data_IF_002263536317
#
_entry.id   IF_002263536317
#
_cell.length_a   1.000
_cell.length_b   1.000
_cell.length_c   1.000
_cell.angle_alpha   90.00
_cell.angle_beta   90.00
_cell.angle_gamma   90.00
#
_symmetry.space_group_name_H-M   'P 1'
#
loop_
_entity.id
_entity.type
_entity.pdbx_description
1 polymer ?
#
# COMPACT_ATOMS: atom_id res chain seq x y z
N UNK A 1 -6.66 -3.05 0.01
CA UNK A 1 -5.86 -3.54 -1.33
C UNK A 1 -6.35 -4.30 -2.22
N UNK A 2 -6.83 -4.57 -3.48
CA UNK A 2 -7.38 -5.58 -4.13
C UNK A 2 -6.45 -7.07 -4.56
N UNK A 3 -7.17 -7.75 -5.27
CA UNK A 3 -6.05 -9.33 -5.57
C UNK A 3 -5.08 -9.38 -5.89
N UNK A 4 -4.01 -9.51 -5.73
CA UNK A 4 -2.64 -9.12 -6.41
C UNK A 4 -2.12 -10.96 -6.31
N UNK A 5 -2.30 -11.43 -7.69
CA UNK A 5 -1.99 -12.62 -8.26
C UNK A 5 -0.76 -12.27 -8.58
N UNK A 6 -0.01 -13.72 -9.42
CA UNK A 6 1.06 -13.51 -9.80
C UNK A 6 0.83 -13.92 -11.49
N UNK A 7 1.68 -12.96 -12.14
CA UNK A 7 1.14 -12.48 -13.62
C UNK A 7 1.63 -11.76 -14.25
N UNK A 8 1.96 -11.77 -15.64
CA UNK A 8 2.81 -10.76 -16.40
C UNK A 8 2.19 -10.03 -16.97
N UNK A 9 2.32 -8.45 -16.68
CA UNK A 9 1.89 -7.60 -16.94
C UNK A 9 1.83 -7.44 -18.28
N UNK A 10 0.69 -6.83 -19.28
CA UNK A 10 0.86 -6.31 -20.54
C UNK A 10 1.84 -5.02 -20.96
N UNK A 11 2.36 -4.51 -21.48
CA UNK A 11 2.62 -3.45 -22.20
C UNK A 11 1.77 -2.28 -22.18
N UNK A 12 1.51 -1.07 -22.62
CA UNK A 12 0.60 -0.16 -23.23
C UNK A 12 0.18 -0.75 -24.29
N UNK A 13 0.98 -0.76 -25.25
CA UNK A 13 0.89 -1.24 -26.70
C UNK A 13 0.25 -2.79 -27.10
N UNK A 14 0.32 -3.78 -26.25
CA UNK A 14 -0.10 -4.78 -26.00
C UNK A 14 -1.58 -4.56 -25.53
N UNK A 15 -2.19 -3.99 -24.16
CA UNK A 15 -2.97 -3.57 -23.56
C UNK A 15 -4.12 -2.98 -24.64
N UNK A 16 -3.36 -2.00 -25.35
CA UNK A 16 -4.40 -1.07 -26.53
C UNK A 16 -5.05 -2.59 -27.70
N UNK A 17 -4.36 -3.26 -27.74
CA UNK A 17 -5.10 -4.27 -29.01
C UNK A 17 -6.04 -5.22 -28.13
N UNK A 18 -6.16 -5.32 -26.78
CA UNK A 18 -7.37 -5.55 -25.96
C UNK A 18 -7.85 -4.91 -25.31
N UNK A 19 -7.74 -3.65 -25.22
CA UNK A 19 -9.08 -2.82 -24.88
C UNK A 19 -10.45 -2.65 -24.48
N UNK A 20 -10.80 -3.14 -26.13
CA UNK A 20 -12.30 -3.62 -26.17
C UNK A 20 -12.53 -4.59 -26.09
N UNK A 21 -11.68 -5.28 -25.72
CA UNK A 21 -12.20 -7.03 -25.04
C UNK A 21 -12.24 -7.05 -23.48
N UNK A 22 -11.33 -6.07 -23.11
CA UNK A 22 -11.33 -5.83 -21.58
C UNK A 22 -12.68 -5.25 -20.89
N UNK A 23 -12.85 -4.19 -21.98
CA UNK A 23 -13.79 -3.44 -21.33
C UNK A 23 -15.42 -4.65 -21.41
N UNK A 24 -15.84 -4.66 -23.00
CA UNK A 24 -16.98 -5.96 -22.98
C UNK A 24 -16.73 -7.07 -21.79
N UNK A 25 -15.54 -7.48 -21.69
CA UNK A 25 -16.16 -8.41 -20.81
C UNK A 25 -15.86 -7.85 -19.14
N UNK A 26 -15.09 -6.58 -18.82
CA UNK A 26 -15.90 -5.33 -17.53
C UNK A 26 -17.09 -5.76 -17.44
N UNK A 27 -17.55 -5.23 -18.41
CA UNK A 27 -19.54 -4.97 -18.64
C UNK A 27 -19.83 -6.27 -18.30
N UNK A 28 -19.79 -7.51 -19.11
CA UNK A 28 -20.44 -8.68 -18.64
C UNK A 28 -20.33 -9.29 -17.58
N UNK A 29 -19.14 -8.99 -17.01
CA UNK A 29 -18.64 -9.31 -15.22
C UNK A 29 -19.77 -8.61 -14.23
N UNK A 30 -19.68 -7.38 -14.42
CA UNK A 30 -20.53 -5.80 -13.73
C UNK A 30 -22.17 -6.75 -13.96
N UNK A 31 -22.58 -6.74 -15.14
CA UNK A 31 -23.89 -6.89 -15.34
C UNK A 31 -24.25 -8.07 -14.52
N UNK A 32 -23.60 -9.23 -14.90
CA UNK A 32 -23.49 -10.24 -14.08
C UNK A 32 -23.47 -10.66 -12.43
N UNK A 33 -22.77 -9.94 -12.22
CA UNK A 33 -22.65 -9.21 -10.49
C UNK A 33 -23.99 -8.67 -10.07
N UNK A 34 -24.09 -7.97 -11.06
CA UNK A 34 -25.69 -7.46 -10.73
C UNK A 34 -26.66 -7.82 -10.54
N UNK A 35 -26.85 -8.53 -11.72
CA UNK A 35 -28.32 -9.67 -11.62
C UNK A 35 -28.44 -10.82 -10.69
N UNK A 36 -26.53 -10.96 -10.34
CA UNK A 36 -26.69 -11.77 -9.65
C UNK A 36 -26.91 -11.30 -8.05
N UNK A 37 -26.59 -10.26 -7.71
CA UNK A 37 -26.91 -9.44 -6.60
C UNK A 37 -28.01 -8.36 -6.07
N UNK A 38 -28.53 -8.13 -6.93
CA UNK A 38 -29.77 -6.98 -6.96
C UNK A 38 -30.58 -7.18 -5.94
N UNK A 39 -31.10 -8.52 -6.10
CA UNK A 39 -32.08 -8.15 -5.58
C UNK A 39 -31.67 -9.03 -3.58
N UNK A 40 -30.37 -9.07 -3.36
CA UNK A 40 -29.95 -9.14 -2.15
C UNK A 40 -30.78 -7.86 -0.68
N UNK A 41 -31.43 -8.68 -0.10
CA UNK A 41 -32.02 -8.19 0.79
C UNK A 41 -31.84 -8.67 2.42
N UNK A 42 -31.69 -8.06 2.87
CA UNK A 42 -31.21 -8.12 4.95
C UNK A 42 -29.76 -8.21 5.25
N UNK A 43 -28.78 -7.92 4.54
CA UNK A 43 -27.63 -7.73 4.34
C UNK A 43 -27.11 -7.01 5.75
N UNK A 44 -25.96 -7.94 6.66
CA UNK A 44 -25.63 -7.24 7.99
C UNK A 44 -25.32 -5.71 7.35
N UNK A 45 -25.33 -4.96 8.19
CA UNK A 45 -24.45 -3.64 7.88
C UNK A 45 -23.15 -3.92 8.72
N UNK A 46 -22.08 -4.29 7.55
CA UNK A 46 -20.67 -4.18 7.89
C UNK A 46 -20.13 -3.28 7.18
N UNK A 47 -19.08 -2.57 8.32
CA UNK A 47 -18.12 -1.39 7.78
C UNK A 47 -16.97 -1.69 8.46
N UNK A 48 -15.56 -1.31 7.65
CA UNK A 48 -14.40 -1.09 8.35
C UNK A 48 -13.31 -0.11 7.90
N UNK A 49 -12.47 0.06 8.37
CA UNK A 49 -11.24 1.11 8.09
C UNK A 49 -10.11 0.65 7.72
N UNK A 50 -9.26 1.40 6.80
CA UNK A 50 -7.92 0.81 6.22
C UNK A 50 -7.24 2.10 6.41
N UNK A 51 -6.42 1.76 7.19
CA UNK A 51 -5.14 2.79 7.03
C UNK A 51 -3.31 2.35 7.14
N UNK A 52 -2.71 3.52 6.36
CA UNK A 52 -2.15 3.23 5.92
C UNK A 52 -0.68 4.00 6.85
N UNK A 53 0.29 3.02 7.26
CA UNK A 53 1.61 3.58 7.98
C UNK A 53 3.00 3.96 7.04
N UNK A 54 3.46 5.24 7.35
CA UNK A 54 4.57 5.01 6.67
C UNK A 54 6.12 4.82 7.79
N UNK A 55 6.92 3.58 7.25
CA UNK A 55 8.07 3.41 7.73
C UNK A 55 9.09 5.00 7.47
N UNK A 56 9.49 5.20 9.31
CA UNK A 56 10.86 5.79 8.89
C UNK A 56 11.58 5.81 9.91
N UNK A 57 12.80 6.22 9.53
CA UNK A 57 13.86 6.11 10.60
C UNK A 57 14.84 7.32 11.21
N UNK A 58 14.63 7.59 11.73
CA UNK A 58 15.53 8.66 13.41
C UNK A 58 17.18 8.90 13.25
N UNK A 59 17.59 9.62 12.46
CA UNK A 59 19.12 9.59 12.46
C UNK A 59 19.98 10.87 13.52
N UNK A 60 19.20 10.51 15.03
CA UNK A 60 18.90 11.45 16.37
C UNK A 60 20.42 12.41 16.05
N UNK A 61 21.50 11.74 15.69
CA UNK A 61 23.00 12.35 15.53
C UNK A 61 23.20 13.31 14.57
N UNK A 62 22.37 13.22 13.62
CA UNK A 62 22.45 14.03 12.46
C UNK A 62 21.10 15.30 12.56
N UNK A 63 20.30 14.93 13.68
CA UNK A 63 18.90 15.19 13.37
C UNK A 63 18.23 15.27 11.91
N UNK A 64 17.89 14.18 11.38
CA UNK A 64 17.48 13.84 10.50
C UNK A 64 16.60 12.63 10.14
N UNK A 65 15.55 12.54 9.50
CA UNK A 65 14.52 11.79 9.46
C UNK A 65 14.33 10.81 7.92
N UNK A 66 14.56 10.10 7.59
CA UNK A 66 14.56 9.13 6.35
C UNK A 66 13.46 8.39 6.44
N UNK A 67 13.42 8.05 5.05
CA UNK A 67 11.67 6.99 4.84
C UNK A 67 12.71 5.46 4.66
N UNK A 68 12.13 4.76 5.56
CA UNK A 68 12.69 3.74 5.91
C UNK A 68 11.96 2.44 4.70
N UNK A 69 12.75 1.72 4.18
CA UNK A 69 12.37 1.21 2.51
C UNK A 69 12.12 -0.75 3.26
N UNK A 70 11.46 -0.82 4.19
CA UNK A 70 11.49 -2.21 4.91
C UNK A 70 10.21 -2.77 5.04
N UNK A 71 9.24 -2.32 4.04
CA UNK A 71 7.89 -3.17 4.34
C UNK A 71 7.89 -4.28 3.71
N UNK A 72 8.57 -4.85 2.30
CA UNK A 72 9.02 -5.98 2.17
C UNK A 72 9.76 -7.07 2.60
N UNK A 73 10.09 -6.54 4.24
CA UNK A 73 10.87 -7.75 5.01
C UNK A 73 9.50 -7.90 6.27
N UNK A 74 8.94 -6.59 6.59
CA UNK A 74 8.10 -6.36 7.87
C UNK A 74 6.77 -7.20 7.46
N UNK A 75 5.69 -7.59 5.99
CA UNK A 75 4.60 -7.93 5.71
C UNK A 75 5.16 -9.92 5.72
N UNK A 76 5.59 -10.32 5.50
CA UNK A 76 6.11 -11.84 5.67
C UNK A 76 6.22 -12.30 7.33
N UNK A 77 7.03 -11.38 8.15
CA UNK A 77 6.58 -11.40 9.62
C UNK A 77 5.54 -11.23 10.15
N UNK A 78 4.76 -10.35 9.29
CA UNK A 78 3.50 -10.14 10.61
C UNK A 78 2.44 -10.68 9.86
N UNK A 79 2.56 -11.55 8.85
CA UNK A 79 1.53 -12.54 8.15
C UNK A 79 1.55 -14.01 8.98
N UNK A 80 3.14 -14.01 9.00
CA UNK A 80 3.35 -15.07 10.22
C UNK A 80 3.03 -15.05 11.25
N UNK A 81 2.87 -13.72 11.68
CA UNK A 81 2.51 -13.56 12.70
C UNK A 81 1.08 -13.24 13.06
N UNK A 82 0.10 -13.20 12.16
CA UNK A 82 -1.19 -13.20 12.38
C UNK A 82 -1.78 -14.69 12.21
N UNK A 83 -0.75 -15.55 11.36
CA UNK A 83 -1.52 -16.85 11.28
C UNK A 83 -1.30 -17.77 12.89
N UNK A 84 -0.36 -16.77 13.86
CA UNK A 84 -0.59 -17.85 15.22
C UNK A 84 -1.14 -17.15 16.34
N UNK A 85 -2.10 -16.26 15.62
CA UNK A 85 -2.85 -15.71 16.45
C UNK A 85 -4.45 -16.93 16.58
N UNK A 86 -4.72 -16.67 17.69
CA UNK A 86 -5.88 -17.65 17.52
C UNK A 86 -7.50 -16.78 17.66
N UNK A 87 -7.30 -15.86 18.47
CA UNK A 87 -8.48 -14.99 18.94
C UNK A 87 -8.42 -13.97 17.71
N UNK A 88 -9.36 -14.62 16.64
CA UNK A 88 -9.83 -13.47 15.68
C UNK A 88 -9.65 -11.76 15.85
N UNK A 89 -10.15 -11.29 16.87
CA UNK A 89 -10.35 -9.93 17.39
C UNK A 89 -8.83 -9.85 17.57
N UNK A 90 -7.94 -9.70 17.25
CA UNK A 90 -6.54 -9.73 17.70
C UNK A 90 -5.66 -9.71 16.36
N UNK A 91 -6.52 -10.56 15.26
CA UNK A 91 -5.95 -11.04 14.02
C UNK A 91 -6.06 -9.44 13.53
N UNK A 92 -5.02 -9.35 12.06
CA UNK A 92 -4.90 -8.10 11.07
C UNK A 92 -4.88 -8.59 9.76
N UNK A 93 -5.38 -7.65 8.71
CA UNK A 93 -5.18 -7.83 7.49
C UNK A 93 -4.12 -6.94 7.11
N UNK A 94 -3.05 -7.44 6.81
CA UNK A 94 -2.04 -6.32 6.13
C UNK A 94 -1.42 -6.32 4.47
N UNK A 95 -1.52 -5.19 3.99
CA UNK A 95 -1.36 -5.38 2.50
C UNK A 95 -0.15 -4.34 2.30
N UNK A 96 0.59 -4.94 1.34
CA UNK A 96 1.71 -3.92 0.35
C UNK A 96 0.88 -2.78 -0.05
N UNK A 97 1.83 -1.58 -0.18
CA UNK A 97 1.34 -0.31 -0.87
C UNK A 97 2.54 -0.30 -1.70
N UNK A 98 1.89 0.61 -2.42
CA UNK A 98 2.80 0.99 -3.72
C UNK A 98 4.28 1.30 -3.32
N UNK A 99 4.88 2.18 -2.15
CA UNK A 99 5.96 2.49 -1.85
C UNK A 99 6.52 1.20 -0.84
N UNK A 100 7.95 0.68 -1.34
CA UNK A 100 8.52 -0.02 0.07
C UNK A 100 8.55 0.61 1.94
N UNK A 101 8.16 2.02 1.91
CA UNK A 101 8.03 2.32 2.77
C UNK A 101 6.89 2.01 3.42
N UNK A 102 5.54 2.05 2.67
CA UNK A 102 4.02 1.93 3.11
C UNK A 102 3.65 0.73 3.68
N UNK A 103 2.80 0.33 4.39
CA UNK A 103 2.60 -0.69 5.03
C UNK A 103 0.72 -0.43 4.91
N UNK A 104 -0.36 -0.94 4.45
CA UNK A 104 -1.77 -1.16 4.54
C UNK A 104 -2.41 -1.62 5.77
N UNK A 105 -3.47 -1.58 6.56
CA UNK A 105 -3.77 -2.63 7.26
C UNK A 105 -5.58 -2.27 7.40
N UNK A 106 -6.15 -3.41 7.90
CA UNK A 106 -7.34 -3.40 7.98
C UNK A 106 -7.82 -4.24 9.68
N UNK A 107 -9.23 -4.20 10.06
CA UNK A 107 -9.39 -5.36 10.61
C UNK A 107 -9.37 -6.43 9.79
N UNK A 108 -9.28 -7.56 10.84
CA UNK A 108 -9.52 -8.97 10.23
C UNK A 108 -10.88 -9.05 9.43
N UNK A 109 -11.71 -9.16 10.89
CA UNK A 109 -12.73 -8.72 10.44
C UNK A 109 -13.62 -7.62 10.23
N UNK A 110 -14.79 -7.47 9.19
CA UNK A 110 -15.79 -6.17 9.35
C UNK A 110 -16.34 -5.85 10.61
N UNK A 111 -16.01 -4.83 11.37
CA UNK A 111 -16.97 -4.16 12.31
C UNK A 111 -18.48 -3.69 11.83
N UNK A 112 -19.61 -4.20 13.28
CA UNK A 112 -21.16 -4.69 12.76
C UNK A 112 -21.97 -3.10 12.94
N UNK A 113 -22.92 -3.33 13.01
CA UNK A 113 -23.97 -2.50 13.48
C UNK A 113 -24.44 -1.74 14.61
N UNK A 114 -24.01 -2.57 15.65
CA UNK A 114 -23.42 -1.98 16.87
C UNK A 114 -22.92 -0.96 16.92
N UNK A 115 -23.12 0.02 17.77
CA UNK A 115 -22.80 1.36 17.99
C UNK A 115 -21.16 0.96 19.36
N UNK A 116 -21.56 -0.39 19.94
CA UNK A 116 -20.68 -0.59 20.58
C UNK A 116 -19.26 -0.53 20.12
N UNK A 117 -18.89 -0.92 18.50
CA UNK A 117 -18.08 -0.94 17.77
C UNK A 117 -17.49 0.61 17.72
N UNK A 118 -17.86 1.56 17.79
CA UNK A 118 -17.21 2.24 17.69
C UNK A 118 -16.05 2.59 18.62
N UNK A 119 -16.12 2.20 19.95
CA UNK A 119 -15.29 1.41 20.98
C UNK A 119 -14.25 0.63 21.05
N UNK A 120 -14.27 -0.08 20.06
CA UNK A 120 -13.31 -0.95 19.40
C UNK A 120 -11.88 -0.25 17.97
N UNK A 121 -12.63 0.89 17.33
CA UNK A 121 -11.79 0.96 16.54
C UNK A 121 -10.32 1.02 16.54
N UNK A 122 -10.35 2.56 17.78
CA UNK A 122 -9.23 2.63 18.17
C UNK A 122 -8.45 1.96 18.80
N UNK A 123 -8.89 1.11 19.56
CA UNK A 123 -8.15 -0.20 20.16
C UNK A 123 -7.38 -0.63 19.00
N UNK A 124 -8.23 -1.08 17.54
CA UNK A 124 -7.65 -1.70 16.96
C UNK A 124 -6.64 -1.20 15.62
N UNK A 125 -7.04 0.17 15.99
CA UNK A 125 -5.99 0.96 15.04
C UNK A 125 -4.87 0.75 15.93
N UNK A 126 -4.63 1.04 17.40
CA UNK A 126 -3.45 1.13 18.33
C UNK A 126 -3.02 -0.03 18.42
N UNK A 127 -3.53 -1.49 18.25
CA UNK A 127 -3.00 -3.30 17.94
C UNK A 127 -2.66 -2.77 16.82
N UNK A 128 -2.58 -2.62 15.62
CA UNK A 128 -2.18 -2.66 14.58
C UNK A 128 -0.84 -1.83 14.30
N UNK A 129 -0.78 -0.58 15.00
CA UNK A 129 0.47 0.62 15.74
C UNK A 129 1.29 -0.50 16.55
N UNK A 130 1.29 -0.93 17.05
CA UNK A 130 2.03 -1.88 18.59
C UNK A 130 2.36 -2.86 17.77
N UNK A 131 1.72 -4.15 17.20
CA UNK A 131 2.39 -5.01 16.42
C UNK A 131 3.27 -4.29 15.22
N UNK A 132 3.51 -3.54 14.52
CA UNK A 132 4.92 -3.11 13.74
C UNK A 132 5.60 -2.44 14.38
N UNK A 133 5.63 -1.69 15.31
CA UNK A 133 6.32 -0.85 15.99
C UNK A 133 7.25 -1.52 16.73
N UNK A 134 6.68 -3.12 17.45
CA UNK A 134 7.17 -4.14 18.39
C UNK A 134 8.42 -4.57 17.34
N UNK A 135 8.18 -5.06 16.27
CA UNK A 135 9.01 -5.87 15.25
C UNK A 135 10.47 -5.17 15.12
N UNK A 136 9.88 -3.34 14.65
CA UNK A 136 10.74 -2.79 13.91
C UNK A 136 11.86 -2.40 15.22
N UNK A 137 11.30 -2.14 16.96
CA UNK A 137 12.50 -2.29 17.97
C UNK A 137 13.03 -3.43 18.62
N UNK A 138 12.66 -4.73 18.38
CA UNK A 138 13.22 -5.45 18.14
C UNK A 138 14.59 -5.80 17.16
N UNK A 139 14.30 -5.02 16.19
CA UNK A 139 15.57 -5.01 15.29
C UNK A 139 16.41 -3.78 15.71
N UNK A 140 15.81 -2.66 15.87
CA UNK A 140 16.43 -0.91 16.28
C UNK A 140 15.98 -0.67 17.01
N UNK A 141 16.50 0.58 17.83
CA UNK A 141 15.58 1.95 18.67
C UNK A 141 15.29 3.28 17.66
N UNK A 142 15.83 3.26 16.84
CA UNK A 142 15.84 4.44 15.65
C UNK A 142 14.76 4.63 14.48
N UNK A 143 14.21 2.87 14.05
CA UNK A 143 12.88 3.00 13.20
C UNK A 143 11.96 2.95 13.52
N UNK A 144 10.73 3.61 12.72
CA UNK A 144 9.39 4.04 13.77
C UNK A 144 8.28 3.77 12.68
N UNK A 145 7.12 4.03 12.99
CA UNK A 145 5.63 4.24 11.67
C UNK A 145 5.03 5.12 12.47
N UNK A 146 4.94 5.78 11.15
CA UNK A 146 3.68 7.53 11.30
C UNK A 146 2.97 6.95 10.73
N UNK A 147 1.38 7.75 10.61
CA UNK A 147 0.53 8.40 10.40
C UNK A 147 0.61 9.34 9.39
N UNK A 148 1.31 9.51 8.67
CA UNK A 148 1.55 11.13 7.70
C UNK A 148 0.76 10.94 6.59
N UNK A 149 0.48 11.92 5.72
CA UNK A 149 -0.52 11.49 4.27
C UNK A 149 0.92 12.09 3.75
N UNK A 150 1.64 13.05 4.21
CA UNK A 150 2.79 13.45 3.01
C UNK A 150 4.28 13.43 3.87
N UNK A 151 5.07 12.89 3.37
CA UNK A 151 6.44 12.86 3.97
C UNK A 151 7.45 14.39 3.64
N UNK A 152 7.49 14.91 4.54
CA UNK A 152 7.81 16.34 3.82
C UNK A 152 8.81 16.52 3.45
N UNK A 153 10.36 15.59 3.13
CA UNK A 153 11.06 15.84 2.58
C UNK A 153 11.56 14.57 1.37
N UNK A 154 10.44 14.33 0.96
CA UNK A 154 10.43 13.25 -0.14
C UNK A 154 10.55 14.32 -1.44
N UNK A 155 11.98 12.92 -1.65
CA UNK A 155 12.54 13.64 -3.16
C UNK A 155 13.34 14.82 -2.77
N UNK A 156 13.92 14.98 -1.86
CA UNK A 156 14.97 15.54 -1.26
C UNK A 156 16.48 15.30 -0.28
N UNK A 157 17.29 15.43 -1.15
CA UNK A 157 18.58 14.64 -0.31
C UNK A 157 18.58 13.20 -0.10
N UNK A 158 19.31 12.70 1.01
CA UNK A 158 19.14 11.26 1.13
C UNK A 158 17.73 11.26 2.49
N UNK A 159 16.51 10.86 1.38
CA UNK A 159 15.45 11.41 2.02
C UNK A 159 15.15 9.96 2.50
N UNK A 160 15.65 8.82 1.79
CA UNK A 160 15.38 7.45 2.54
C UNK A 160 16.67 6.61 3.05
N UNK A 161 16.28 5.54 3.61
CA UNK A 161 17.24 4.64 4.27
C UNK A 161 16.70 3.10 3.97
N UNK A 162 17.56 2.56 3.06
CA UNK A 162 19.07 3.15 2.53
C UNK A 162 18.71 3.99 1.79
N UNK A 163 19.97 4.57 1.62
CA UNK A 163 19.44 6.09 0.53
C UNK A 163 19.69 5.06 -0.67
N UNK A 164 19.22 5.38 -1.64
CA UNK A 164 19.10 5.07 -2.92
C UNK A 164 19.39 6.47 -4.07
N UNK A 165 19.80 6.00 -5.30
CA UNK A 165 19.82 7.05 -6.08
C UNK A 165 18.73 7.39 -7.31
N UNK A 166 18.48 8.57 -7.24
CA UNK A 166 17.41 9.07 -8.01
C UNK A 166 17.95 10.06 -9.10
N UNK A 167 16.84 10.47 -10.09
CA UNK A 167 17.35 11.49 -11.25
C UNK A 167 16.38 10.41 -12.60
N UNK A 168 16.85 11.41 -13.83
CA UNK A 168 16.11 10.88 -14.45
C UNK A 168 16.26 9.19 -15.23
N UNK A 169 17.69 9.17 -15.08
CA UNK A 169 17.87 7.44 -15.23
C UNK A 169 17.30 6.11 -14.45
N UNK A 170 16.85 6.53 -13.10
CA UNK A 170 16.70 5.47 -12.34
C UNK A 170 15.21 5.67 -12.01
N UNK A 171 14.11 6.13 -12.55
CA UNK A 171 12.58 6.39 -12.88
C UNK A 171 12.14 5.86 -14.37
N UNK A 172 11.37 5.17 -14.43
CA UNK A 172 9.96 4.78 -15.63
C UNK A 172 9.83 6.48 -16.19
N UNK A 173 9.37 6.83 -14.75
CA UNK A 173 8.78 8.02 -15.43
C UNK A 173 9.70 9.33 -15.45
N UNK A 174 10.76 8.83 -15.62
CA UNK A 174 12.10 10.07 -15.58
C UNK A 174 11.92 11.21 -14.65
N UNK A 175 11.91 10.72 -13.51
CA UNK A 175 11.71 11.74 -12.64
C UNK A 175 12.96 12.54 -11.99
N UNK A 176 12.89 13.35 -11.34
CA UNK A 176 14.23 14.40 -10.96
C UNK A 176 14.35 14.02 -9.07
N UNK A 177 13.35 13.42 -8.99
CA UNK A 177 13.10 13.15 -7.22
C UNK A 177 12.45 11.85 -7.33
N UNK A 178 12.28 11.23 -7.39
CA UNK A 178 11.95 9.91 -7.47
C UNK A 178 12.96 8.54 -8.13
N UNK A 179 13.30 7.09 -7.69
CA UNK A 179 13.89 6.25 -7.88
C UNK A 179 12.67 5.48 -7.92
N UNK A 180 12.57 4.41 -9.34
CA UNK A 180 11.96 3.01 -9.10
C UNK A 180 12.47 1.97 -7.49
N UNK A 181 13.33 2.42 -7.03
CA UNK A 181 13.84 1.76 -5.96
C UNK A 181 13.01 1.95 -5.13
N UNK A 182 12.32 3.26 -4.52
CA UNK A 182 11.11 3.23 -3.84
C UNK A 182 10.28 1.87 -3.62
N UNK A 183 10.26 1.61 -5.13
CA UNK A 183 8.32 0.83 -5.42
C UNK A 183 8.63 -0.41 -4.23
N UNK A 184 7.51 -0.90 -4.26
CA UNK A 184 7.47 -2.09 -3.38
C UNK A 184 7.60 -3.02 -3.99
N UNK A 185 8.60 -4.31 -3.52
CA UNK A 185 9.17 -5.09 -4.66
C UNK A 185 8.18 -6.35 -4.90
N UNK A 186 7.04 -6.09 -3.75
CA UNK A 186 5.77 -7.70 -3.99
C UNK A 186 5.38 -7.63 -5.18
N UNK A 187 5.12 -7.09 -6.11
CA UNK A 187 3.78 -7.17 -7.34
C UNK A 187 4.53 -5.86 -8.59
N UNK A 188 4.32 -6.60 -9.67
CA UNK A 188 4.95 -5.86 -10.78
C UNK A 188 3.76 -5.22 -11.07
N UNK A 189 2.90 -4.99 -10.50
CA UNK A 189 1.50 -4.34 -10.54
C UNK A 189 1.46 -2.43 -10.69
N UNK A 190 2.29 -2.33 -9.92
CA UNK A 190 3.17 -0.50 -9.33
C UNK A 190 3.62 -0.15 -10.94
N UNK A 191 4.92 -0.85 -10.45
CA UNK A 191 6.30 -0.87 -12.24
C UNK A 191 5.01 -0.45 -13.24
N UNK A 192 4.06 -1.36 -13.65
CA UNK A 192 3.50 -1.61 -14.99
C UNK A 192 3.00 -0.22 -15.26
N UNK A 193 2.08 -0.39 -13.98
CA UNK A 193 1.21 0.83 -13.75
C UNK A 193 1.83 2.09 -14.37
N UNK A 194 2.78 2.33 -13.54
CA UNK A 194 3.44 3.93 -13.94
C UNK A 194 4.23 3.79 -15.17
N UNK A 195 5.26 2.34 -15.93
CA UNK A 195 5.49 2.60 -17.28
C UNK A 195 4.32 2.86 -18.22
N UNK A 196 3.16 2.14 -17.71
CA UNK A 196 1.95 2.18 -18.85
C UNK A 196 1.25 3.40 -18.65
N UNK A 197 1.04 4.68 -18.08
CA UNK A 197 0.35 5.84 -17.81
C UNK A 197 1.39 6.50 -18.37
N UNK A 198 2.75 6.60 -18.39
CA UNK A 198 4.13 7.52 -19.58
C UNK A 198 3.84 7.21 -20.29
N UNK A 199 3.68 5.69 -20.91
CA UNK A 199 3.66 5.47 -22.50
C UNK A 199 2.36 5.63 -22.71
N UNK A 200 1.17 6.07 -22.27
CA UNK A 200 -0.42 6.35 -22.50
C UNK A 200 -0.39 7.80 -22.85
N UNK A 201 0.16 8.38 -21.90
CA UNK A 201 0.24 10.32 -21.44
C UNK A 201 1.38 10.83 -22.57
N UNK A 202 2.41 10.58 -23.02
CA UNK A 202 3.41 10.48 -24.12
C UNK A 202 4.26 11.67 -23.34
N UNK A 203 4.16 11.86 -21.84
CA UNK A 203 4.99 13.05 -21.41
C UNK A 203 4.60 12.72 -19.75
N UNK A 204 5.72 12.81 -18.85
CA UNK A 204 5.72 12.64 -17.17
C UNK A 204 4.30 13.47 -16.57
N UNK A 205 3.93 12.49 -15.62
CA UNK A 205 3.13 13.05 -14.81
C UNK A 205 4.10 14.57 -13.68
N UNK A 206 2.67 15.64 -13.79
CA UNK A 206 2.92 16.70 -13.27
C UNK A 206 2.39 17.12 -12.49
N UNK A 207 2.69 17.65 -11.35
CA UNK A 207 1.56 18.01 -10.19
C UNK A 207 2.55 19.32 -9.61
N UNK A 208 1.48 20.33 -9.87
CA UNK A 208 2.05 22.02 -9.45
C UNK A 208 1.11 22.22 -8.30
N UNK A 209 1.66 21.89 -7.11
CA UNK A 209 1.41 22.84 -5.97
C UNK A 209 1.44 24.01 -5.88
N UNK A 210 0.57 24.95 -5.36
CA UNK A 210 0.71 26.50 -5.03
C UNK A 210 1.51 26.67 -3.86
#
# INVERSE_FOLDING_TARGET
MGLLSEGNPLSWTEIKLVLQQIRTYGLDQLVNVFNKYKDRQKDAFLWGDETELTLVRFDHKNKNVRLLLKSHQLLPILSELNKKIDDEAYRITWHPEACNFAIESVPFQPYGFSSSYFNTVEANMRLRRKQVQRILFEQTDCEYILNITAFPRYGQGQYTYPPIEYGLSYSVEKSLCYSDSLMSPYHPRMKSLLININERRQSKVSINIP
#
